data_IF_020437187243
#
_entry.id   IF_020437187243
#
_cell.length_a   1.000
_cell.length_b   1.000
_cell.length_c   1.000
_cell.angle_alpha   90.00
_cell.angle_beta   90.00
_cell.angle_gamma   90.00
#
_symmetry.space_group_name_H-M   'P 1'
#
loop_
_entity.id
_entity.type
_entity.pdbx_description
1 polymer ?
#
# COMPACT_ATOMS: atom_id res chain seq x y z
N UNK A 1 14.72 14.90 8.14
CA UNK A 1 13.65 14.79 7.13
C UNK A 1 14.13 15.14 6.03
N UNK A 2 13.04 15.02 4.89
CA UNK A 2 13.29 15.12 3.62
C UNK A 2 13.60 16.27 3.08
N UNK A 3 14.36 16.61 2.62
CA UNK A 3 15.12 17.47 1.96
C UNK A 3 14.43 18.06 0.33
N UNK A 4 13.57 18.74 0.23
CA UNK A 4 13.23 18.80 -0.77
C UNK A 4 11.51 19.04 -1.36
N UNK A 5 10.69 18.72 -2.42
CA UNK A 5 9.07 18.77 -1.95
C UNK A 5 9.08 17.69 -1.73
N UNK A 6 7.83 17.47 -0.65
CA UNK A 6 7.09 16.62 -0.36
C UNK A 6 5.34 16.38 -0.93
N UNK A 7 4.99 15.12 -0.42
CA UNK A 7 3.61 15.09 -0.43
C UNK A 7 2.41 15.13 0.23
N UNK A 8 1.47 16.05 -0.18
CA UNK A 8 0.32 16.63 0.55
C UNK A 8 0.00 15.41 1.75
N UNK A 9 -0.08 14.36 1.15
CA UNK A 9 0.08 12.81 2.39
C UNK A 9 0.92 11.91 2.14
N UNK A 10 2.05 12.08 2.83
CA UNK A 10 3.47 11.30 2.84
C UNK A 10 3.01 9.88 3.27
N UNK A 11 3.13 8.47 2.95
CA UNK A 11 2.85 7.25 3.65
C UNK A 11 4.37 6.62 3.79
N UNK A 12 3.92 5.54 4.82
CA UNK A 12 4.91 4.70 4.83
C UNK A 12 6.22 4.66 4.06
N UNK A 13 7.72 5.02 4.45
CA UNK A 13 8.70 4.86 3.74
C UNK A 13 9.11 3.42 4.06
N UNK A 14 9.68 2.61 3.03
CA UNK A 14 10.26 1.38 2.74
C UNK A 14 11.43 1.38 2.52
N UNK A 15 12.19 1.20 3.66
CA UNK A 15 13.44 1.09 4.13
C UNK A 15 14.55 -0.41 3.27
N UNK A 16 15.75 0.08 2.97
CA UNK A 16 16.21 -1.00 2.49
C UNK A 16 17.98 -0.75 2.59
N UNK A 17 18.59 -1.66 2.54
CA UNK A 17 20.40 -1.21 2.41
C UNK A 17 20.45 -2.47 0.73
N UNK A 18 21.55 -1.01 0.34
CA UNK A 18 22.13 -1.25 -0.97
C UNK A 18 23.62 -0.69 -0.83
N UNK A 19 24.39 -2.49 -1.19
CA UNK A 19 26.04 -1.48 -0.98
C UNK A 19 26.42 -1.10 0.30
N UNK A 20 25.95 -1.21 1.39
CA UNK A 20 25.94 -0.99 2.66
C UNK A 20 25.78 0.62 2.89
N UNK A 21 25.16 1.06 2.03
CA UNK A 21 24.24 2.05 2.02
C UNK A 21 22.79 2.26 2.49
N UNK A 22 22.22 2.48 3.14
CA UNK A 22 20.40 2.97 3.63
C UNK A 22 19.92 4.00 2.66
N UNK A 23 19.13 2.79 2.19
CA UNK A 23 17.82 3.71 1.29
C UNK A 23 16.28 3.79 1.60
N UNK A 24 15.65 4.33 0.53
CA UNK A 24 13.89 4.55 0.99
C UNK A 24 13.26 4.70 -0.13
N UNK A 25 12.49 3.79 -0.23
CA UNK A 25 11.26 3.89 -1.27
C UNK A 25 10.50 5.20 -0.60
N UNK A 26 10.27 5.82 -1.39
CA UNK A 26 9.72 6.89 -1.08
C UNK A 26 8.20 7.07 -1.98
N UNK A 27 8.30 6.84 -3.00
CA UNK A 27 7.04 6.92 -3.85
C UNK A 27 7.41 5.37 -4.74
N UNK A 28 6.19 4.61 -5.61
CA UNK A 28 6.47 4.01 -6.18
C UNK A 28 6.05 4.17 -7.42
N UNK A 29 5.21 4.98 -7.58
CA UNK A 29 5.02 5.63 -9.19
C UNK A 29 4.64 6.74 -8.98
N UNK A 30 5.79 7.96 -9.90
CA UNK A 30 6.72 7.78 -10.34
C UNK A 30 7.81 7.25 -9.00
N UNK A 31 8.81 5.94 -9.27
CA UNK A 31 9.79 5.53 -8.85
C UNK A 31 10.62 6.68 -8.10
N UNK A 32 10.60 6.67 -6.97
CA UNK A 32 11.29 7.66 -5.94
C UNK A 32 11.98 6.94 -5.06
N UNK A 33 13.54 6.92 -5.11
CA UNK A 33 14.66 6.28 -4.08
C UNK A 33 15.04 7.89 -3.45
N UNK A 34 15.17 7.83 -2.32
CA UNK A 34 15.89 8.14 -1.16
C UNK A 34 17.05 7.74 -0.27
N UNK A 35 18.84 8.14 -0.43
CA UNK A 35 19.43 8.05 0.38
C UNK A 35 19.24 8.72 1.88
N UNK A 36 19.12 7.94 2.90
CA UNK A 36 19.21 7.77 4.31
C UNK A 36 20.36 8.13 4.90
N UNK A 37 20.77 9.32 5.77
CA UNK A 37 22.09 9.66 6.31
C UNK A 37 21.77 9.27 7.84
N UNK A 38 22.15 8.43 8.77
CA UNK A 38 22.46 8.30 9.90
C UNK A 38 23.71 9.12 10.64
N UNK A 39 24.04 10.12 10.21
CA UNK A 39 25.55 10.17 10.58
C UNK A 39 24.85 11.59 11.50
N UNK A 40 25.80 11.94 12.47
CA UNK A 40 25.51 12.75 13.86
C UNK A 40 24.32 12.76 14.79
N UNK A 41 24.37 13.14 15.87
CA UNK A 41 22.96 12.97 16.86
C UNK A 41 21.96 14.37 16.42
N UNK A 42 21.78 14.30 15.38
CA UNK A 42 20.59 15.06 14.44
C UNK A 42 19.85 14.24 13.89
N UNK A 43 18.81 15.31 13.67
CA UNK A 43 17.66 14.44 12.80
C UNK A 43 18.50 14.01 12.02
N UNK A 44 17.47 12.26 11.20
CA UNK A 44 17.96 11.55 9.98
C UNK A 44 17.99 12.41 8.49
N UNK A 45 18.82 12.58 7.95
CA UNK A 45 18.57 12.96 6.78
C UNK A 45 18.11 12.09 5.60
N UNK A 46 17.07 12.53 5.01
CA UNK A 46 16.62 12.18 3.74
C UNK A 46 17.09 12.71 2.47
N UNK A 47 17.51 12.37 1.18
CA UNK A 47 17.88 13.30 0.17
C UNK A 47 17.44 12.37 -0.86
N UNK A 48 16.75 12.96 -1.64
CA UNK A 48 16.01 12.34 -3.34
C UNK A 48 17.64 11.86 -3.89
N UNK A 49 17.67 10.29 -4.14
CA UNK A 49 18.35 9.99 -5.24
C UNK A 49 18.50 9.72 -6.40
N UNK A 50 17.18 9.59 -6.62
CA UNK A 50 17.05 9.54 -8.56
C UNK A 50 15.20 9.18 -8.14
N UNK A 51 14.90 9.80 -9.42
CA UNK A 51 13.21 9.44 -9.46
C UNK A 51 12.85 9.15 -10.93
N UNK A 52 12.49 7.71 -11.50
CA UNK A 52 12.20 6.87 -12.55
C UNK A 52 10.71 7.16 -12.85
N UNK A 53 10.19 7.74 -14.05
CA UNK A 53 8.86 7.77 -14.32
C UNK A 53 8.31 6.31 -14.23
N UNK A 54 7.82 6.30 -14.46
CA UNK A 54 6.91 4.77 -14.12
C UNK A 54 5.48 4.58 -14.27
N UNK A 55 4.43 3.97 -15.43
CA UNK A 55 3.28 4.09 -15.77
C UNK A 55 2.50 2.65 -14.88
N UNK A 56 2.04 2.98 -13.58
CA UNK A 56 1.51 1.93 -13.25
C UNK A 56 -0.16 2.30 -13.31
N UNK A 57 -0.67 3.09 -13.99
CA UNK A 57 -1.79 3.36 -14.67
C UNK A 57 -2.71 1.90 -14.01
N UNK A 58 -2.52 0.99 -15.23
CA UNK A 58 -3.08 -0.28 -15.54
C UNK A 58 -3.58 -1.18 -14.11
N UNK A 59 -2.91 -0.72 -12.91
CA UNK A 59 -3.07 -1.41 -11.95
C UNK A 59 -3.99 -0.48 -11.14
N UNK A 60 -3.63 1.22 -11.42
CA UNK A 60 -3.93 2.09 -10.52
C UNK A 60 -5.49 2.08 -10.68
N UNK A 61 -5.96 1.98 -12.06
CA UNK A 61 -7.32 2.43 -12.34
C UNK A 61 -8.21 1.20 -11.54
N UNK A 62 -8.16 0.45 -11.54
CA UNK A 62 -8.26 -1.08 -10.89
C UNK A 62 -8.92 -1.23 -9.58
N UNK A 63 -7.74 -1.16 -9.05
CA UNK A 63 -7.40 -1.33 -7.26
C UNK A 63 -6.59 0.19 -6.65
N UNK A 64 -6.58 0.91 -7.45
CA UNK A 64 -6.58 2.52 -7.07
C UNK A 64 -4.46 2.57 -6.82
N UNK A 65 -3.78 3.58 -6.84
CA UNK A 65 -2.29 3.79 -6.80
C UNK A 65 -1.50 3.34 -5.67
N UNK A 66 -0.43 2.20 -6.04
CA UNK A 66 0.57 1.58 -5.07
C UNK A 66 1.14 2.83 -4.18
N UNK A 67 1.25 2.35 -3.30
CA UNK A 67 1.69 3.24 -2.26
C UNK A 67 2.09 2.92 -0.43
N UNK A 68 3.34 3.06 -0.17
CA UNK A 68 4.18 1.98 0.84
C UNK A 68 3.72 0.86 0.90
N UNK A 69 3.79 -0.45 1.99
CA UNK A 69 3.82 -1.37 2.39
C UNK A 69 4.79 -1.94 3.05
N UNK A 70 5.82 -3.26 2.96
CA UNK A 70 6.55 -3.95 3.11
C UNK A 70 7.81 -3.89 2.68
N UNK A 71 9.44 -3.44 3.51
CA UNK A 71 10.36 -3.42 2.71
C UNK A 71 10.38 -4.12 1.66
N UNK A 72 11.33 -3.61 0.43
CA UNK A 72 11.57 -4.22 -0.44
C UNK A 72 13.01 -5.59 -0.05
N UNK A 73 12.75 -6.81 -0.99
CA UNK A 73 13.71 -7.75 -0.51
C UNK A 73 14.34 -7.92 -1.90
N UNK A 74 15.83 -8.54 -1.43
CA UNK A 74 16.65 -8.37 -2.85
C UNK A 74 16.50 -10.01 -2.85
N UNK A 75 16.12 -10.06 -4.02
CA UNK A 75 16.34 -11.36 -4.95
C UNK A 75 17.15 -11.18 -6.50
N UNK A 76 17.91 -11.70 -6.44
CA UNK A 76 19.07 -11.61 -7.92
C UNK A 76 19.31 -10.44 -7.81
N UNK A 77 18.48 -10.51 -9.09
CA UNK A 77 19.21 -8.28 -9.81
C UNK A 77 17.94 -8.03 -9.79
N UNK A 78 17.03 -7.88 -8.96
CA UNK A 78 16.11 -7.26 -8.35
C UNK A 78 15.55 -6.96 -7.36
N UNK A 79 14.99 -6.18 -6.28
CA UNK A 79 14.26 -6.39 -5.19
C UNK A 79 12.85 -6.19 -5.16
N UNK A 80 12.04 -7.14 -4.32
CA UNK A 80 10.31 -6.91 -4.28
C UNK A 80 10.01 -6.49 -3.57
N UNK A 81 9.06 -5.76 -3.30
CA UNK A 81 8.21 -5.07 -2.18
C UNK A 81 6.83 -5.28 -2.75
N UNK A 82 6.11 -5.45 -1.69
CA UNK A 82 4.11 -5.45 -1.62
C UNK A 82 3.80 -4.43 -1.28
N UNK A 83 3.45 -4.28 -1.94
CA UNK A 83 2.62 -2.51 -1.83
C UNK A 83 1.37 -2.80 -1.55
N UNK A 84 0.23 -1.49 -0.60
CA UNK A 84 -1.10 -1.05 -0.31
C UNK A 84 -1.55 -0.30 -1.57
N UNK A 85 -2.75 -0.46 -2.24
CA UNK A 85 -3.64 0.50 -2.62
C UNK A 85 -5.03 0.31 -1.90
N UNK A 86 -5.58 1.58 -2.31
CA UNK A 86 -6.92 1.68 -1.90
C UNK A 86 -7.79 2.43 -3.33
N UNK A 87 -9.02 2.01 -3.12
CA UNK A 87 -10.27 2.36 -3.92
C UNK A 87 -11.45 2.38 -3.42
N UNK A 88 -11.78 3.47 -3.86
CA UNK A 88 -13.35 3.91 -3.38
C UNK A 88 -14.25 2.76 -4.00
N UNK A 89 -15.17 2.32 -2.74
CA UNK A 89 -15.96 1.24 -3.46
C UNK A 89 -17.26 2.12 -4.30
N UNK A 90 -17.90 3.06 -3.70
CA UNK A 90 -18.94 3.25 -4.25
C UNK A 90 -18.69 4.03 -5.80
N UNK A 91 -19.35 3.56 -6.46
CA UNK A 91 -19.39 3.91 -7.98
C UNK A 91 -20.72 5.65 -8.13
N UNK A 92 -20.68 5.53 -7.31
CA UNK A 92 -21.78 6.89 -6.87
C UNK A 92 -21.22 7.79 -6.23
N UNK A 93 -20.35 7.79 -5.80
CA UNK A 93 -19.13 8.68 -5.13
C UNK A 93 -19.21 10.43 -6.26
N UNK A 94 -19.25 10.50 -7.19
CA UNK A 94 -19.58 11.54 -8.64
C UNK A 94 -21.09 12.53 -7.76
N UNK A 95 -22.16 11.46 -7.31
CA UNK A 95 -23.09 12.08 -6.72
C UNK A 95 -23.21 12.96 -5.52
N UNK A 96 -21.66 12.49 -4.38
CA UNK A 96 -21.42 13.36 -3.70
C UNK A 96 -20.61 15.23 -3.68
N UNK A 97 -20.40 15.21 -5.32
CA UNK A 97 -20.04 16.25 -5.29
C UNK A 97 -21.61 17.57 -5.84
N UNK A 98 -23.01 16.63 -5.84
CA UNK A 98 -24.06 17.73 -5.41
C UNK A 98 -24.15 17.32 -4.12
N UNK A 99 -23.69 16.58 -3.36
CA UNK A 99 -23.90 16.95 -1.66
C UNK A 99 -24.10 18.24 -1.02
N UNK A 100 -24.99 18.52 -0.05
CA UNK A 100 -25.30 19.93 0.12
C UNK A 100 -24.97 20.58 1.45
N UNK A 101 -24.16 19.60 1.98
CA UNK A 101 -23.18 20.11 3.35
C UNK A 101 -21.90 20.03 2.58
N UNK A 102 -20.87 21.05 2.31
CA UNK A 102 -19.45 20.44 2.23
C UNK A 102 -18.69 20.01 3.00
N UNK A 103 -17.75 19.60 2.87
CA UNK A 103 -16.80 18.84 3.59
C UNK A 103 -15.96 19.89 4.70
N UNK A 104 -16.02 19.67 6.23
CA UNK A 104 -15.54 21.00 7.05
C UNK A 104 -16.61 21.87 7.55
N UNK A 105 -18.01 21.91 7.32
CA UNK A 105 -19.30 23.12 7.35
C UNK A 105 -19.41 22.34 8.77
N UNK A 106 -19.38 23.74 9.97
CA UNK A 106 -19.50 23.56 11.11
C UNK A 106 -21.16 22.72 11.53
N UNK A 107 -21.41 21.71 11.85
CA UNK A 107 -23.15 21.53 11.77
C UNK A 107 -22.84 21.06 13.34
N UNK A 108 -24.58 21.32 13.72
CA UNK A 108 -24.58 21.13 15.08
C UNK A 108 -24.49 18.94 15.47
N UNK A 109 -24.26 19.48 16.03
CA UNK A 109 -23.57 17.47 16.70
C UNK A 109 -24.47 16.38 15.78
N UNK A 110 -26.01 16.62 16.43
CA UNK A 110 -26.82 15.86 15.48
C UNK A 110 -27.11 15.22 14.08
N UNK A 111 -26.98 16.93 13.90
CA UNK A 111 -26.91 17.28 12.35
C UNK A 111 -25.38 16.45 11.51
N UNK A 112 -24.40 16.69 12.26
CA UNK A 112 -23.68 15.90 11.77
C UNK A 112 -23.53 14.60 11.71
N UNK A 113 -23.67 14.12 12.99
CA UNK A 113 -24.10 12.32 13.15
C UNK A 113 -24.77 11.88 12.07
N UNK A 114 -25.95 12.41 11.56
CA UNK A 114 -27.05 12.03 10.79
C UNK A 114 -26.41 12.23 8.87
N UNK A 115 -25.56 12.95 8.81
CA UNK A 115 -24.53 13.57 7.59
C UNK A 115 -23.71 12.56 7.40
N UNK A 116 -22.94 12.21 8.28
CA UNK A 116 -21.67 11.17 8.67
C UNK A 116 -22.60 9.81 8.06
N UNK A 117 -23.23 9.60 8.40
CA UNK A 117 -24.05 8.38 8.51
C UNK A 117 -24.85 8.08 7.19
N UNK A 118 -25.42 9.15 6.55
CA UNK A 118 -25.81 9.30 5.31
C UNK A 118 -24.82 9.63 3.90
N UNK A 119 -23.66 9.79 4.60
CA UNK A 119 -22.62 9.75 3.65
C UNK A 119 -21.53 8.27 3.55
N UNK A 120 -21.59 7.73 4.63
CA UNK A 120 -20.94 6.58 5.08
C UNK A 120 -20.54 5.53 3.95
N UNK A 121 -21.82 5.67 3.43
CA UNK A 121 -22.01 4.79 1.93
C UNK A 121 -21.37 4.94 1.03
N UNK A 122 -21.29 5.98 0.42
CA UNK A 122 -20.33 6.98 -0.17
C UNK A 122 -18.93 7.19 -0.33
N UNK A 123 -17.93 7.16 1.14
CA UNK A 123 -17.13 6.94 1.00
C UNK A 123 -16.37 5.97 1.94
N UNK A 124 -17.03 5.17 1.49
CA UNK A 124 -16.77 3.18 1.79
C UNK A 124 -15.12 3.26 0.59
N UNK A 125 -14.21 2.93 1.35
CA UNK A 125 -12.84 2.54 0.62
C UNK A 125 -12.69 0.61 0.75
N UNK A 126 -11.88 0.50 0.08
CA UNK A 126 -11.38 -0.59 0.21
C UNK A 126 -9.57 -1.01 -0.24
N UNK A 127 -8.54 -1.61 0.68
CA UNK A 127 -7.90 -1.89 0.59
C UNK A 127 -7.11 -3.34 -0.31
N UNK A 128 -6.13 -3.13 -0.99
CA UNK A 128 -5.72 -4.49 -1.59
C UNK A 128 -4.09 -4.46 -1.71
N UNK A 129 -3.53 -5.14 -1.24
CA UNK A 129 -2.27 -5.89 -1.64
C UNK A 129 -1.52 -6.51 -2.99
N UNK A 130 -0.50 -5.29 -3.64
CA UNK A 130 0.19 -5.73 -4.58
C UNK A 130 1.33 -6.16 -4.75
N UNK A 131 2.07 -6.37 -5.88
CA UNK A 131 3.98 -6.66 -5.38
C UNK A 131 4.54 -6.39 -6.71
N UNK A 132 5.54 -5.44 -6.72
CA UNK A 132 6.08 -4.88 -7.58
C UNK A 132 7.76 -5.48 -7.62
N UNK A 133 8.68 -5.19 -8.72
CA UNK A 133 10.12 -5.09 -8.36
C UNK A 133 10.68 -3.77 -9.27
N UNK A 134 11.88 -3.92 -8.98
CA UNK A 134 12.53 -3.03 -9.74
C UNK A 134 13.92 -3.08 -9.59
N UNK A 135 14.53 -2.76 -10.38
CA UNK A 135 16.37 -3.16 -10.74
C UNK A 135 17.22 -2.95 -9.26
N UNK A 136 18.13 -4.24 -9.10
CA UNK A 136 18.87 -3.95 -7.77
C UNK A 136 19.76 -3.16 -8.00
N UNK A 137 20.39 -2.36 -9.64
CA UNK A 137 21.06 -1.72 -9.01
C UNK A 137 20.62 -0.19 -9.05
N UNK A 138 21.15 0.83 -8.97
CA UNK A 138 20.65 2.35 -9.66
C UNK A 138 20.41 2.34 -11.16
N UNK A 139 19.16 3.00 -11.86
CA UNK A 139 18.89 3.79 -11.07
C UNK A 139 17.34 3.26 -10.16
N UNK A 140 17.82 1.82 -9.95
CA UNK A 140 16.63 1.37 -9.42
C UNK A 140 15.00 1.51 -10.36
N UNK A 141 15.10 0.99 -11.40
CA UNK A 141 14.48 0.91 -12.39
C UNK A 141 13.06 0.29 -11.96
N UNK A 142 11.92 0.27 -11.99
CA UNK A 142 10.75 -0.74 -12.00
C UNK A 142 10.42 -1.78 -12.85
N UNK A 143 10.57 -2.56 -12.83
CA UNK A 143 10.66 -3.78 -14.17
C UNK A 143 9.54 -3.93 -14.17
N UNK A 144 8.28 -4.92 -12.93
CA UNK A 144 7.03 -4.85 -13.24
C UNK A 144 5.98 -4.95 -12.10
N UNK A 145 5.02 -4.79 -12.29
CA UNK A 145 3.85 -4.67 -11.02
C UNK A 145 2.59 -6.22 -11.42
N UNK A 146 2.33 -6.42 -10.60
CA UNK A 146 1.24 -7.91 -10.23
C UNK A 146 -0.18 -6.86 -10.93
N UNK A 147 -0.52 -7.69 -12.06
CA UNK A 147 -1.78 -7.03 -12.80
C UNK A 147 -3.14 -7.48 -12.00
N UNK A 148 -3.19 -7.72 -11.11
CA UNK A 148 -4.34 -8.57 -10.11
C UNK A 148 -3.52 -7.80 -8.61
N UNK A 149 -4.07 -7.75 -7.41
CA UNK A 149 -4.10 -7.84 -5.94
C UNK A 149 -3.58 -9.39 -5.86
N UNK A 150 -2.40 -9.62 -4.71
CA UNK A 150 -1.73 -11.10 -4.10
C UNK A 150 -2.66 -11.10 -3.11
N UNK A 151 -2.75 -9.79 -2.08
CA UNK A 151 -3.72 -10.33 -1.13
C UNK A 151 -5.51 -8.95 -1.35
N UNK A 152 -6.51 -10.04 -1.30
CA UNK A 152 -7.55 -9.14 -1.38
C UNK A 152 -8.46 -9.58 0.30
N UNK A 153 -9.06 -8.17 1.06
CA UNK A 153 -9.98 -8.49 1.96
C UNK A 153 -11.08 -9.52 1.59
N UNK A 154 -11.50 -9.84 0.35
CA UNK A 154 -12.49 -10.48 0.13
C UNK A 154 -12.35 -12.11 0.43
N UNK A 155 -10.81 -12.27 0.26
CA UNK A 155 -10.32 -13.76 0.19
C UNK A 155 -10.04 -14.14 1.84
N UNK A 156 -10.23 -13.50 2.90
CA UNK A 156 -9.57 -13.33 4.21
C UNK A 156 -11.39 -13.36 4.66
N UNK A 157 -10.79 -14.45 6.51
CA UNK A 157 -12.05 -14.02 7.26
C UNK A 157 -13.09 -12.68 7.31
N UNK A 158 -14.18 -12.99 7.38
CA UNK A 158 -14.78 -11.31 8.02
C UNK A 158 -14.08 -11.17 9.10
N UNK A 159 -14.49 -9.82 9.61
CA UNK A 159 -14.49 -8.77 10.56
C UNK A 159 -15.36 -9.55 11.53
N UNK A 160 -14.19 -9.10 12.78
CA UNK A 160 -15.28 -9.69 14.08
C UNK A 160 -15.30 -8.92 15.28
N UNK A 161 -14.45 -8.04 14.74
CA UNK A 161 -14.95 -6.16 15.60
C UNK A 161 -15.85 -5.95 14.86
N UNK A 162 -17.00 -5.63 16.03
CA UNK A 162 -18.61 -4.54 15.71
C UNK A 162 -18.21 -3.34 15.08
N UNK A 163 -17.57 -2.56 16.34
CA UNK A 163 -16.73 -0.95 15.69
C UNK A 163 -15.41 -1.44 15.08
N UNK A 164 -15.42 -0.76 14.20
CA UNK A 164 -14.20 -0.35 13.14
C UNK A 164 -13.70 1.12 13.62
N UNK A 165 -11.85 0.12 13.82
CA UNK A 165 -10.98 1.52 13.61
C UNK A 165 -11.32 2.54 12.84
N UNK A 166 -11.07 2.27 11.63
CA UNK A 166 -11.91 2.94 10.41
C UNK A 166 -12.93 3.14 9.95
N UNK A 167 -14.20 3.50 10.30
CA UNK A 167 -15.11 3.52 9.88
C UNK A 167 -15.68 3.72 8.16
N UNK A 168 -14.74 4.26 7.38
CA UNK A 168 -14.63 4.45 5.87
C UNK A 168 -13.94 3.64 5.54
N UNK A 169 -13.71 2.40 6.11
CA UNK A 169 -13.00 1.02 5.61
C UNK A 169 -13.58 -0.01 5.11
N UNK A 170 -14.23 -0.65 4.38
CA UNK A 170 -15.17 -1.75 4.42
C UNK A 170 -14.25 -3.14 4.19
N UNK A 171 -13.15 -3.28 3.90
CA UNK A 171 -11.96 -4.33 3.92
C UNK A 171 -10.66 -3.71 3.76
N UNK A 172 -9.57 -4.21 4.71
CA UNK A 172 -8.04 -3.94 4.73
C UNK A 172 -7.55 -4.92 4.61
N UNK A 173 -6.60 -5.01 3.64
CA UNK A 173 -4.92 -5.73 3.73
C UNK A 173 -4.18 -4.47 3.70
N UNK A 174 -2.87 -5.00 4.60
CA UNK A 174 -1.66 -3.76 4.71
C UNK A 174 -0.52 -4.92 4.72
N UNK A 175 0.52 -5.10 3.88
CA UNK A 175 1.52 -5.95 4.39
C UNK A 175 2.46 -4.82 5.13
N UNK A 176 3.16 -5.85 5.89
CA UNK A 176 3.89 -4.83 6.66
C UNK A 176 5.59 -5.83 6.48
N UNK A 177 5.46 -6.58 6.13
CA UNK A 177 6.97 -7.70 5.99
C UNK A 177 6.42 -8.58 5.11
N UNK A 178 7.91 -9.31 4.25
CA UNK A 178 8.02 -10.41 3.48
C UNK A 178 9.08 -10.67 3.31
N UNK A 179 9.67 -12.35 3.06
CA UNK A 179 10.45 -12.76 2.97
C UNK A 179 10.33 -13.57 2.47
N UNK A 180 11.31 -13.90 1.44
CA UNK A 180 11.69 -15.02 0.47
C UNK A 180 12.04 -16.25 1.14
N UNK A 181 10.93 -17.48 0.55
CA UNK A 181 11.38 -18.54 1.32
C UNK A 181 12.06 -19.68 0.53
N UNK A 182 12.75 -20.37 0.80
CA UNK A 182 13.77 -21.54 0.55
C UNK A 182 12.12 -22.82 -0.57
N UNK A 183 12.38 -22.60 -2.38
CA UNK A 183 11.49 -22.75 -2.74
C UNK A 183 11.02 -22.03 -4.02
N UNK A 184 10.86 -20.65 -3.46
CA UNK A 184 10.65 -19.47 -4.03
C UNK A 184 9.42 -18.95 -4.04
N UNK A 185 8.84 -19.60 -3.10
CA UNK A 185 7.90 -18.74 -2.34
C UNK A 185 8.37 -17.68 -1.66
N UNK A 186 6.73 -16.15 -1.04
CA UNK A 186 6.72 -15.54 -0.19
C UNK A 186 6.01 -15.53 0.98
N UNK A 187 6.58 -15.57 2.05
CA UNK A 187 5.65 -15.32 3.46
C UNK A 187 5.69 -14.03 3.95
N UNK A 188 4.32 -13.37 3.44
CA UNK A 188 4.42 -11.75 4.00
C UNK A 188 3.23 -11.72 5.09
N UNK A 189 3.67 -10.88 5.98
CA UNK A 189 2.86 -10.57 6.88
C UNK A 189 2.23 -9.31 7.17
N UNK A 190 1.04 -9.39 6.97
CA UNK A 190 -0.14 -8.12 6.69
C UNK A 190 -0.95 -7.77 8.20
N UNK A 191 -1.56 -6.35 8.32
CA UNK A 191 -2.71 -6.57 8.92
C UNK A 191 -4.09 -6.25 8.31
N UNK A 192 -5.28 -7.44 8.82
CA UNK A 192 -6.08 -7.64 8.35
C UNK A 192 -7.42 -6.73 9.17
N UNK A 193 -8.20 -5.84 8.14
CA UNK A 193 -8.94 -5.31 8.78
C UNK A 193 -8.97 -3.56 10.25
N UNK A 194 -7.60 -3.75 10.32
CA UNK A 194 -7.01 -3.10 11.71
C UNK A 194 -7.56 -4.06 12.79
N UNK A 195 -7.88 -5.46 12.69
CA UNK A 195 -8.23 -6.08 13.49
C UNK A 195 -7.04 -7.28 14.23
N UNK A 196 -6.58 -7.85 13.45
CA UNK A 196 -5.93 -8.73 13.45
C UNK A 196 -4.42 -8.69 12.71
N UNK A 197 -2.94 -9.21 12.59
CA UNK A 197 -2.13 -9.76 11.59
C UNK A 197 -2.50 -11.00 11.68
N UNK A 198 -1.98 -11.42 10.24
CA UNK A 198 -2.17 -12.52 9.57
C UNK A 198 -0.97 -12.62 8.48
N UNK A 199 -0.70 -13.80 8.50
CA UNK A 199 0.69 -14.52 7.59
C UNK A 199 -0.25 -15.13 6.13
N UNK A 200 0.90 -14.77 5.00
CA UNK A 200 0.04 -15.59 3.95
C UNK A 200 1.51 -15.73 2.87
N UNK A 201 1.60 -17.49 2.65
CA UNK A 201 2.18 -17.58 1.34
C UNK A 201 1.34 -17.16 0.22
N UNK A 202 2.54 -16.23 -0.17
CA UNK A 202 2.29 -16.67 -1.74
C UNK A 202 3.25 -17.03 -2.44
N UNK A 203 2.66 -17.90 -4.06
CA UNK A 203 3.43 -18.75 -4.71
C UNK A 203 3.94 -17.66 -5.59
N UNK A 204 5.59 -17.63 -6.59
CA UNK A 204 5.67 -16.58 -7.25
C UNK A 204 4.97 -16.99 -8.47
N UNK A 205 4.43 -17.69 -9.12
CA UNK A 205 3.70 -17.35 -10.49
C UNK A 205 2.19 -16.59 -10.13
N UNK A 206 1.79 -16.13 -9.01
CA UNK A 206 1.25 -15.07 -8.54
C UNK A 206 1.52 -14.16 -9.30
N UNK A 207 3.03 -13.65 -9.36
CA UNK A 207 3.55 -12.61 -10.02
C UNK A 207 3.31 -12.33 -11.75
N UNK A 208 2.88 -13.25 -11.90
CA UNK A 208 2.88 -13.94 -13.66
C UNK A 208 1.47 -13.55 -14.31
N UNK A 209 1.67 -12.82 -15.30
CA UNK A 209 0.66 -11.74 -16.08
C UNK A 209 -0.55 -12.57 -16.58
N UNK A 210 -0.90 -13.06 -15.61
CA UNK A 210 -2.41 -14.29 -15.91
C UNK A 210 -2.93 -14.76 -14.81
N UNK A 211 -3.72 -14.17 -14.34
CA UNK A 211 -4.40 -14.24 -13.00
C UNK A 211 -4.66 -15.92 -12.23
N UNK A 212 -4.55 -15.98 -10.98
CA UNK A 212 -5.22 -17.61 -10.73
C UNK A 212 -4.32 -17.51 -9.05
N UNK A 213 -4.21 -17.17 -7.92
CA UNK A 213 -3.67 -17.34 -6.73
C UNK A 213 -4.77 -17.76 -6.01
N UNK A 214 -4.44 -18.95 -5.56
CA UNK A 214 -5.25 -19.83 -4.48
C UNK A 214 -3.81 -20.24 -3.60
N UNK A 215 -3.98 -19.54 -2.52
CA UNK A 215 -2.66 -19.51 -1.50
C UNK A 215 -3.91 -19.81 -0.53
N UNK A 216 -3.12 -20.97 0.72
CA UNK A 216 -3.79 -21.08 2.09
C UNK A 216 -3.41 -20.26 2.94
N UNK A 217 -4.43 -19.50 3.55
CA UNK A 217 -4.42 -18.54 4.86
C UNK A 217 -3.86 -19.25 6.16
N UNK A 218 -3.29 -18.60 6.89
CA UNK A 218 -2.75 -18.97 8.66
C UNK A 218 -2.86 -17.89 8.94
N UNK A 219 -3.43 -17.77 9.94
CA UNK A 219 -4.24 -16.99 11.13
C UNK A 219 -4.31 -17.43 12.38
N UNK A 220 -2.80 -16.44 13.11
CA UNK A 220 -2.73 -16.78 14.66
C UNK A 220 -3.51 -15.86 15.48
#
# INVERSE_FOLDING_TARGET
MLDGPRQEIEKNWMFFEHEGSLQAIYQIAPHCILDVSLDGDGPVRCKPRGAVAWDASAYAERFGPPCGGAPPVRCGDEYISFFHSRIPISRLKWVMRYWPVPRGMRLPRYVAAIERRLRRPFDQRRYYAGAYAFAATPPFEPRWITAEPVLRPEDEPPRTHRRRANPSADGIVYPCGAIALEGGDWLVSYGLNDECCCFRRIDPTTFSRNGGASGKVLCS
#
